data_IF_408490898608
#
_entry.id   IF_408490898608
#
_cell.length_a   1.000
_cell.length_b   1.000
_cell.length_c   1.000
_cell.angle_alpha   90.00
_cell.angle_beta   90.00
_cell.angle_gamma   90.00
#
_symmetry.space_group_name_H-M   'P 1'
#
loop_
_entity.id
_entity.type
_entity.pdbx_description
1 polymer ?
#
# COMPACT_ATOMS: atom_id res chain seq x y z
N UNK A 1 -0.89 -0.57 -63.50
CA UNK A 1 -1.76 -1.63 -62.44
C UNK A 1 -2.14 -0.07 -61.29
N UNK A 2 -3.92 -0.26 -61.22
CA UNK A 2 -4.33 0.97 -60.49
C UNK A 2 -4.38 0.61 -58.72
N UNK A 3 -3.09 0.72 -58.32
CA UNK A 3 -3.40 0.97 -56.96
C UNK A 3 -4.70 1.99 -56.17
N UNK A 4 -5.72 0.61 -55.54
CA UNK A 4 -6.73 1.31 -55.54
C UNK A 4 -6.87 2.14 -53.80
N UNK A 5 -6.49 3.41 -53.83
CA UNK A 5 -6.00 4.24 -53.22
C UNK A 5 -6.63 3.80 -51.33
N UNK A 6 -8.10 3.80 -51.69
CA UNK A 6 -9.25 3.12 -50.29
C UNK A 6 -7.86 1.73 -49.61
N UNK A 7 -7.89 1.27 -50.26
CA UNK A 7 -6.93 -0.36 -49.73
C UNK A 7 -5.88 0.32 -48.64
N UNK A 8 -5.04 1.40 -49.80
CA UNK A 8 -4.17 1.53 -48.75
C UNK A 8 -4.00 2.31 -47.76
N UNK A 9 -5.00 3.47 -47.57
CA UNK A 9 -6.02 3.93 -46.78
C UNK A 9 -6.47 2.89 -45.27
N UNK A 10 -7.05 2.10 -45.86
CA UNK A 10 -7.57 0.99 -44.43
C UNK A 10 -6.34 0.11 -44.24
N UNK A 11 -5.13 -0.09 -44.89
CA UNK A 11 -3.94 -0.65 -44.19
C UNK A 11 -3.50 0.18 -43.56
N UNK A 12 -3.21 1.78 -43.68
CA UNK A 12 -2.70 2.74 -43.05
C UNK A 12 -3.18 2.38 -41.39
N UNK A 13 -4.64 2.50 -41.86
CA UNK A 13 -5.71 2.78 -40.19
C UNK A 13 -5.65 1.64 -39.45
N UNK A 14 -5.20 0.31 -39.90
CA UNK A 14 -5.61 -0.68 -39.20
C UNK A 14 -3.93 -1.04 -38.27
N UNK A 15 -2.93 -0.70 -38.92
CA UNK A 15 -1.75 -0.41 -38.50
C UNK A 15 -1.25 0.87 -37.81
N UNK A 16 -1.61 1.93 -37.63
CA UNK A 16 -1.94 2.46 -36.65
C UNK A 16 -2.86 2.63 -35.50
N UNK A 17 -3.98 1.21 -35.35
CA UNK A 17 -4.65 0.96 -34.23
C UNK A 17 -3.79 0.43 -33.29
N UNK A 18 -2.78 -0.59 -33.88
CA UNK A 18 -1.98 -1.06 -32.94
C UNK A 18 -0.48 -0.25 -32.28
N UNK A 19 -0.31 1.28 -32.03
CA UNK A 19 0.41 1.94 -31.23
C UNK A 19 0.17 1.07 -29.69
N UNK A 20 0.80 0.10 -29.48
CA UNK A 20 1.21 0.13 -27.77
C UNK A 20 1.25 1.45 -27.40
N UNK A 21 0.30 1.64 -26.14
CA UNK A 21 0.58 2.67 -25.56
C UNK A 21 0.92 1.79 -24.59
N UNK A 22 2.63 1.55 -23.96
CA UNK A 22 3.30 1.68 -23.28
C UNK A 22 3.10 2.60 -22.21
N UNK A 23 2.48 1.45 -21.44
CA UNK A 23 2.17 1.59 -19.79
C UNK A 23 3.68 2.00 -18.93
N UNK A 24 3.38 3.47 -18.28
CA UNK A 24 4.61 3.67 -17.61
C UNK A 24 4.30 2.14 -16.52
N UNK A 25 5.37 1.75 -15.77
CA UNK A 25 5.45 1.01 -14.62
C UNK A 25 6.06 1.87 -13.82
N UNK A 26 5.73 1.33 -12.62
CA UNK A 26 6.59 2.59 -10.77
C UNK A 26 5.95 1.35 -10.12
N UNK A 27 7.44 0.93 -9.36
CA UNK A 27 7.76 0.02 -8.45
C UNK A 27 7.85 0.86 -6.97
N UNK A 28 6.99 0.77 -5.85
CA UNK A 28 7.49 0.54 -4.43
C UNK A 28 7.50 0.20 -3.53
N UNK A 29 8.33 0.41 -2.46
CA UNK A 29 8.70 -0.80 -1.59
C UNK A 29 9.76 -1.50 -1.85
N UNK A 30 10.32 -2.13 -0.37
CA UNK A 30 12.04 -3.33 -0.63
C UNK A 30 11.60 -4.24 -1.90
N UNK A 31 10.67 -4.90 -1.79
CA UNK A 31 10.04 -6.67 -2.72
C UNK A 31 10.50 -6.29 -3.61
N UNK A 32 10.78 -4.87 -4.31
CA UNK A 32 10.61 -4.93 -6.32
C UNK A 32 11.60 -5.41 -6.74
N UNK A 33 12.68 -5.65 -5.75
CA UNK A 33 14.33 -6.21 -6.40
C UNK A 33 14.08 -7.52 -6.63
N UNK A 34 12.99 -8.15 -6.43
CA UNK A 34 12.79 -9.75 -6.00
C UNK A 34 12.66 -10.39 -7.23
N UNK A 35 12.65 -11.29 -7.67
CA UNK A 35 12.24 -12.12 -8.74
C UNK A 35 11.18 -12.31 -9.27
N UNK A 36 10.79 -12.03 -10.36
CA UNK A 36 9.25 -12.05 -10.82
C UNK A 36 8.69 -13.40 -10.49
N UNK A 37 8.97 -14.29 -10.33
CA UNK A 37 8.69 -15.79 -10.25
C UNK A 37 8.06 -16.05 -8.83
N UNK A 38 8.06 -15.27 -7.71
CA UNK A 38 7.98 -15.14 -6.81
C UNK A 38 6.99 -13.80 -6.77
N UNK A 39 6.85 -13.05 -7.64
CA UNK A 39 5.66 -12.32 -7.33
C UNK A 39 4.32 -12.68 -7.39
N UNK A 40 3.03 -12.58 -6.37
CA UNK A 40 2.03 -12.41 -6.82
C UNK A 40 0.94 -11.55 -7.12
N UNK A 41 0.39 -11.21 -7.57
CA UNK A 41 -0.22 -10.38 -7.97
C UNK A 41 -2.00 -10.32 -7.05
N UNK A 42 -1.61 -9.09 -6.54
CA UNK A 42 -3.48 -9.03 -5.64
C UNK A 42 -3.72 -7.55 -6.34
N UNK A 43 -5.46 -7.68 -6.31
CA UNK A 43 -5.85 -6.88 -6.25
C UNK A 43 -7.14 -6.27 -5.57
N UNK A 44 -6.50 -5.12 -4.74
CA UNK A 44 -7.57 -4.56 -3.74
C UNK A 44 -9.14 -4.77 -4.02
N UNK A 45 -10.10 -4.75 -5.17
CA UNK A 45 -11.34 -4.26 -5.53
C UNK A 45 -11.83 -5.83 -5.57
N UNK A 46 -10.52 -6.86 -5.50
CA UNK A 46 -10.95 -8.46 -5.46
C UNK A 46 -11.07 -9.02 -4.16
N UNK A 47 -11.04 -8.57 -3.54
CA UNK A 47 -11.62 -8.90 -1.73
C UNK A 47 -12.79 -8.05 -0.78
N UNK A 48 -13.46 -9.14 -0.36
CA UNK A 48 -15.23 -8.35 0.28
C UNK A 48 -14.93 -7.29 1.54
N UNK A 49 -13.56 -8.06 2.30
CA UNK A 49 -13.07 -7.03 3.32
C UNK A 49 -11.71 -6.85 3.63
N UNK A 50 -11.32 -5.83 4.28
CA UNK A 50 -9.76 -5.60 4.46
C UNK A 50 -9.20 -6.93 5.64
N UNK A 51 -9.71 -7.47 6.25
CA UNK A 51 -9.36 -8.70 7.01
C UNK A 51 -9.15 -10.19 6.12
N UNK A 52 -9.88 -9.74 4.64
CA UNK A 52 -9.18 -10.98 3.24
C UNK A 52 -8.33 -10.39 2.76
N UNK A 53 -7.95 -9.52 2.77
CA UNK A 53 -7.11 -8.39 1.91
C UNK A 53 -5.35 -9.03 2.66
N UNK A 54 -5.61 -8.67 4.43
CA UNK A 54 -4.42 -8.92 4.86
C UNK A 54 -4.36 -10.38 4.79
N UNK A 55 -4.92 -11.43 5.35
CA UNK A 55 -4.79 -12.37 5.27
C UNK A 55 -4.63 -12.99 4.21
N UNK A 56 -4.36 -12.46 2.58
CA UNK A 56 -4.00 -12.65 1.44
C UNK A 56 -2.39 -12.63 1.34
N UNK A 57 -2.45 -11.00 1.97
CA UNK A 57 -1.34 -10.78 2.10
C UNK A 57 0.28 -11.37 2.95
N UNK A 58 -0.87 -11.83 4.24
CA UNK A 58 0.65 -13.02 5.08
C UNK A 58 0.32 -14.18 4.38
N UNK A 59 -0.38 -14.90 4.04
CA UNK A 59 -0.36 -16.57 3.51
C UNK A 59 0.40 -16.21 1.79
N UNK A 60 0.78 -14.85 1.30
CA UNK A 60 1.54 -15.17 0.14
C UNK A 60 2.92 -15.06 0.81
N UNK A 61 2.99 -14.02 1.93
CA UNK A 61 4.60 -13.49 2.40
C UNK A 61 5.18 -15.02 2.88
N UNK A 62 4.53 -15.51 3.91
CA UNK A 62 4.70 -16.96 4.45
C UNK A 62 4.63 -18.07 4.04
N UNK A 63 4.64 -18.36 2.57
CA UNK A 63 5.09 -18.84 1.69
C UNK A 63 5.92 -19.06 0.82
N UNK A 64 6.99 -17.88 0.88
CA UNK A 64 8.26 -17.46 0.61
C UNK A 64 7.54 -17.14 -1.12
N UNK A 65 6.90 -16.04 -0.86
CA UNK A 65 6.66 -15.36 -2.09
C UNK A 65 6.08 -14.24 -2.01
N UNK A 66 5.88 -13.20 -2.80
CA UNK A 66 6.30 -11.73 -2.53
C UNK A 66 4.75 -11.17 -3.05
N UNK A 67 3.59 -10.47 -2.03
CA UNK A 67 2.63 -9.76 -2.47
C UNK A 67 3.09 -8.49 -2.87
N UNK A 68 2.21 -8.30 -4.38
CA UNK A 68 2.24 -7.26 -5.11
C UNK A 68 0.77 -6.86 -5.73
N UNK A 69 0.93 -5.92 -4.61
CA UNK A 69 -0.33 -5.15 -4.85
C UNK A 69 -0.29 -4.09 -6.13
N UNK A 70 -1.64 -4.65 -7.22
CA UNK A 70 -1.46 -3.82 -8.46
C UNK A 70 -2.76 -2.95 -8.77
N UNK A 71 -2.38 -1.48 -8.58
CA UNK A 71 -3.35 -0.54 -9.33
C UNK A 71 -2.86 0.27 -10.73
N UNK A 72 -3.63 0.10 -11.22
CA UNK A 72 -4.39 0.14 -12.78
C UNK A 72 -4.90 1.43 -12.99
N UNK A 73 -4.08 2.18 -13.83
CA UNK A 73 -4.76 4.12 -14.61
C UNK A 73 -4.18 3.34 -15.51
N UNK A 74 -5.26 4.56 -16.85
CA UNK A 74 -5.16 4.45 -18.23
C UNK A 74 -3.81 4.46 -18.98
N UNK A 75 -2.73 5.23 -18.64
CA UNK A 75 -1.09 4.72 -18.82
C UNK A 75 -0.29 4.82 -17.74
N UNK A 76 -0.76 4.37 -17.09
CA UNK A 76 0.39 3.93 -15.44
C UNK A 76 -0.38 2.58 -14.92
N UNK A 77 0.88 1.90 -14.38
CA UNK A 77 0.37 0.47 -13.76
C UNK A 77 1.70 0.98 -12.31
N UNK A 78 1.30 1.03 -11.24
CA UNK A 78 1.72 1.23 -9.77
C UNK A 78 2.09 -0.24 -9.09
N UNK A 79 3.14 -0.82 -9.27
CA UNK A 79 3.32 -2.36 -8.62
C UNK A 79 3.30 -1.61 -6.97
N UNK A 80 2.84 -2.22 -5.46
CA UNK A 80 3.23 -1.63 -4.26
C UNK A 80 3.32 -3.33 -3.57
N UNK A 81 4.94 -3.19 -3.23
CA UNK A 81 5.34 -4.61 -2.75
C UNK A 81 4.88 -4.14 -1.20
N UNK A 82 4.02 -4.44 -0.35
CA UNK A 82 4.09 -4.30 1.30
C UNK A 82 4.84 -4.85 2.04
N UNK A 83 5.56 -3.97 2.62
CA UNK A 83 6.30 -4.61 4.28
C UNK A 83 5.39 -5.14 5.05
N UNK A 84 5.76 -6.57 4.92
CA UNK A 84 5.05 -7.45 5.82
C UNK A 84 5.60 -8.58 6.35
N UNK A 85 5.81 -8.96 7.91
CA UNK A 85 6.30 -9.92 8.32
C UNK A 85 5.81 -11.01 8.66
N UNK A 86 5.87 -12.48 8.80
CA UNK A 86 5.04 -13.54 9.49
C UNK A 86 4.66 -13.64 10.51
N UNK A 87 5.33 -12.31 11.60
CA UNK A 87 5.06 -12.38 12.84
C UNK A 87 4.40 -11.39 12.70
N UNK A 88 3.50 -10.82 13.98
CA UNK A 88 3.11 -9.56 14.02
C UNK A 88 3.68 -8.69 14.91
N UNK A 89 4.43 -7.79 13.97
CA UNK A 89 5.06 -6.68 14.78
C UNK A 89 4.76 -5.76 15.82
N UNK A 90 5.32 -5.65 16.79
CA UNK A 90 4.99 -5.24 17.96
C UNK A 90 5.24 -3.77 17.67
N UNK A 91 4.23 -2.66 17.24
CA UNK A 91 3.84 -2.00 16.88
C UNK A 91 3.77 -0.32 17.73
N UNK A 92 3.71 0.14 18.20
CA UNK A 92 3.14 1.54 18.79
C UNK A 92 2.55 2.26 18.26
N UNK A 93 1.04 2.30 18.82
CA UNK A 93 -0.40 2.78 17.90
C UNK A 93 -0.16 4.34 18.10
N UNK A 94 -0.17 5.26 19.14
CA UNK A 94 0.40 6.05 19.13
C UNK A 94 1.66 6.86 18.16
N UNK A 95 2.22 5.96 17.09
CA UNK A 95 3.31 6.28 16.75
C UNK A 95 2.98 6.65 15.25
N UNK A 96 3.93 7.33 14.89
CA UNK A 96 4.03 8.22 13.51
C UNK A 96 3.75 6.74 12.20
N UNK A 97 3.52 7.08 11.35
CA UNK A 97 3.33 6.45 9.82
C UNK A 97 2.17 5.75 10.42
N UNK A 98 1.28 6.09 11.10
CA UNK A 98 0.20 5.55 10.81
C UNK A 98 -1.20 6.48 9.93
N UNK A 99 -1.99 5.98 9.17
CA UNK A 99 -3.72 6.64 8.52
C UNK A 99 -4.57 5.08 9.00
N UNK A 100 -5.65 5.34 9.41
CA UNK A 100 -6.97 4.79 9.98
C UNK A 100 -7.58 4.71 8.54
N UNK A 101 -8.16 3.84 8.17
CA UNK A 101 -9.24 3.89 7.20
C UNK A 101 -10.44 3.36 7.01
N UNK A 102 -11.72 4.51 7.73
CA UNK A 102 -13.01 4.06 8.51
C UNK A 102 -14.01 4.51 6.69
N UNK A 103 -14.73 3.78 6.62
CA UNK A 103 -16.01 3.78 5.22
C UNK A 103 -15.47 4.96 4.53
N UNK A 104 -14.36 4.48 3.71
CA UNK A 104 -14.24 5.11 2.05
C UNK A 104 -13.41 6.18 2.32
N UNK A 105 -13.16 6.91 3.98
CA UNK A 105 -12.56 7.62 4.67
C UNK A 105 -10.89 8.10 4.85
N UNK A 106 -10.25 8.83 5.40
CA UNK A 106 -8.58 8.05 5.60
C UNK A 106 -8.66 9.37 6.73
N UNK A 107 -8.19 9.01 7.84
CA UNK A 107 -7.76 9.74 9.30
C UNK A 107 -6.67 9.83 9.53
N UNK A 108 -6.11 10.74 10.90
CA UNK A 108 -4.86 10.62 11.10
C UNK A 108 -4.64 9.84 12.46
N UNK A 109 -4.94 8.27 12.82
CA UNK A 109 -4.66 7.20 13.93
C UNK A 109 -6.02 7.16 13.72
N UNK A 110 -6.54 6.82 15.01
CA UNK A 110 -7.75 5.95 15.48
C UNK A 110 -9.09 6.75 15.49
N UNK A 111 -8.61 8.02 15.39
CA UNK A 111 -10.32 9.19 15.13
C UNK A 111 -9.71 10.54 14.24
N UNK A 112 -10.40 11.20 14.20
CA UNK A 112 -10.25 13.07 13.70
C UNK A 112 -9.28 13.60 13.98
N UNK A 113 -8.53 14.31 13.08
CA UNK A 113 -9.29 15.12 11.40
C UNK A 113 -9.03 13.34 10.18
N UNK A 114 -9.72 14.01 9.50
CA UNK A 114 -9.71 13.34 7.89
C UNK A 114 -8.38 13.80 7.47
N UNK A 115 -7.91 13.63 6.92
CA UNK A 115 -6.48 14.02 6.32
C UNK A 115 -7.17 14.19 4.94
N UNK A 116 -6.86 15.46 4.98
CA UNK A 116 -6.72 16.28 3.76
C UNK A 116 -5.86 15.58 2.48
N UNK A 117 -6.12 14.99 1.55
CA UNK A 117 -5.02 14.81 0.60
C UNK A 117 -3.85 15.57 -0.30
N UNK A 118 -4.47 16.73 -0.01
CA UNK A 118 -3.44 18.18 0.08
C UNK A 118 -2.11 18.01 0.77
N UNK A 119 -2.48 17.45 2.08
CA UNK A 119 -1.18 17.86 3.21
C UNK A 119 -0.48 16.39 2.80
N UNK A 120 -0.12 15.23 2.53
CA UNK A 120 0.47 14.32 1.75
C UNK A 120 1.72 14.33 1.57
N UNK A 121 1.79 15.61 0.46
CA UNK A 121 3.19 15.72 0.84
C UNK A 121 4.23 16.56 1.86
N UNK A 122 3.41 17.08 2.45
CA UNK A 122 3.99 17.57 4.26
C UNK A 122 4.18 16.11 4.90
N UNK A 123 2.97 15.52 4.87
CA UNK A 123 3.19 14.54 5.89
C UNK A 123 3.96 13.25 5.60
N UNK A 124 4.41 12.66 4.37
CA UNK A 124 5.72 12.83 3.91
C UNK A 124 6.77 12.58 4.54
N UNK A 125 7.18 14.00 4.55
CA UNK A 125 8.60 14.98 4.92
C UNK A 125 8.56 14.70 6.36
N UNK A 126 7.24 14.79 6.81
CA UNK A 126 6.87 15.03 8.79
C UNK A 126 6.85 13.59 9.11
N UNK A 127 5.93 13.32 8.94
CA UNK A 127 4.92 11.90 9.26
C UNK A 127 5.39 10.75 8.93
N UNK A 128 6.12 10.41 7.92
CA UNK A 128 6.05 9.23 7.46
C UNK A 128 7.63 9.04 7.08
N UNK A 129 8.55 10.00 7.48
CA UNK A 129 9.80 9.75 7.32
C UNK A 129 10.37 8.96 8.42
N UNK A 130 11.11 7.91 8.31
CA UNK A 130 11.04 6.83 9.12
C UNK A 130 12.97 7.19 9.08
N UNK A 131 13.72 7.12 10.47
CA UNK A 131 15.14 7.44 10.77
C UNK A 131 15.62 6.55 11.87
N UNK A 132 16.38 5.33 11.40
CA UNK A 132 16.92 4.66 12.12
C UNK A 132 17.82 5.54 13.51
N UNK A 133 17.60 5.58 14.71
CA UNK A 133 18.51 6.37 15.70
C UNK A 133 19.81 6.40 15.27
N UNK A 134 20.73 5.48 14.53
CA UNK A 134 22.53 5.52 14.64
C UNK A 134 22.59 6.61 13.41
N UNK A 135 21.69 7.16 12.62
CA UNK A 135 22.37 7.60 11.36
C UNK A 135 21.55 9.23 11.54
N UNK A 136 22.60 10.40 12.16
CA UNK A 136 22.64 11.82 12.10
C UNK A 136 22.09 12.72 10.98
N UNK A 137 21.68 11.90 9.76
CA UNK A 137 21.36 12.57 8.14
C UNK A 137 19.91 12.93 8.63
N UNK A 138 20.06 14.30 7.62
CA UNK A 138 18.85 15.03 7.56
C UNK A 138 17.96 14.32 6.42
N UNK A 139 18.27 13.15 5.77
CA UNK A 139 17.49 12.60 5.08
C UNK A 139 17.38 11.17 5.58
N UNK A 140 16.18 10.93 5.72
CA UNK A 140 15.51 9.58 5.94
C UNK A 140 15.56 8.32 5.35
N UNK A 141 15.66 7.69 5.91
CA UNK A 141 15.92 5.63 5.38
C UNK A 141 14.99 5.07 4.27
N UNK A 142 13.72 5.41 4.89
CA UNK A 142 12.46 5.27 3.90
C UNK A 142 11.28 6.22 4.49
N UNK A 143 10.33 6.19 3.21
CA UNK A 143 9.20 6.88 4.26
C UNK A 143 8.21 5.88 3.99
N UNK A 144 7.73 5.77 5.34
CA UNK A 144 7.08 4.49 5.91
C UNK A 144 5.56 4.83 5.85
N UNK A 145 4.83 4.12 5.51
CA UNK A 145 3.55 4.28 6.03
C UNK A 145 2.48 3.65 6.32
N UNK A 146 1.52 3.13 7.17
CA UNK A 146 1.03 1.74 7.88
C UNK A 146 -0.47 2.47 7.37
N UNK A 147 -1.16 1.76 6.66
CA UNK A 147 -2.53 1.76 6.27
C UNK A 147 -3.44 0.62 7.60
N UNK A 148 -4.23 1.09 8.38
CA UNK A 148 -5.05 0.05 9.14
C UNK A 148 -6.21 0.67 9.20
N UNK A 149 -7.10 -0.37 9.30
CA UNK A 149 -8.82 -0.78 9.17
C UNK A 149 -9.31 -1.33 10.20
N UNK A 150 -10.49 -1.69 10.25
CA UNK A 150 -11.11 -2.77 10.83
C UNK A 150 -11.34 -3.84 9.56
N UNK A 151 -11.21 -5.16 10.18
CA UNK A 151 -11.16 -6.82 10.24
C UNK A 151 -12.41 -6.88 8.47
N UNK A 152 -13.58 -5.98 9.20
CA UNK A 152 -14.63 -6.43 8.61
C UNK A 152 -15.15 -5.22 7.90
N UNK A 153 -13.95 -3.85 7.58
CA UNK A 153 -14.44 -2.83 7.30
C UNK A 153 -14.26 -3.20 5.42
N UNK A 154 -14.54 -1.92 4.61
CA UNK A 154 -14.18 -2.54 2.71
C UNK A 154 -12.72 -1.96 2.36
N UNK A 155 -12.57 -2.71 1.78
CA UNK A 155 -11.53 -1.35 1.35
C UNK A 155 -11.86 -0.71 -0.15
N UNK A 156 -12.72 -0.63 -0.40
CA UNK A 156 -13.16 0.74 -1.02
C UNK A 156 -12.57 1.88 -0.42
N UNK A 157 -11.92 2.94 -1.55
CA UNK A 157 -10.90 3.81 -1.09
C UNK A 157 -9.81 4.10 -1.09
N UNK A 158 -9.32 2.79 -0.49
CA UNK A 158 -8.21 2.28 -0.14
C UNK A 158 -7.09 2.51 -1.35
N UNK A 159 -7.35 2.18 -2.39
CA UNK A 159 -6.67 1.91 -3.79
C UNK A 159 -6.30 3.52 -4.26
N UNK A 160 -8.06 4.05 -4.33
CA UNK A 160 -7.68 6.00 -4.29
C UNK A 160 -6.62 6.52 -3.66
N UNK A 161 -6.79 6.35 -2.16
CA UNK A 161 -5.53 6.82 -1.23
C UNK A 161 -4.52 6.08 -1.61
N UNK A 162 -3.90 5.00 -1.72
CA UNK A 162 -2.54 4.47 -2.16
C UNK A 162 -1.76 5.07 -3.42
N UNK A 163 -2.89 5.44 -4.09
CA UNK A 163 -3.13 5.85 -5.54
C UNK A 163 -2.52 7.48 -5.31
N UNK A 164 -3.22 8.33 -5.05
CA UNK A 164 -2.41 9.52 -4.31
C UNK A 164 -1.29 9.78 -3.55
N UNK A 165 -1.13 8.88 -2.56
CA UNK A 165 -0.01 8.83 -1.69
C UNK A 165 1.34 8.57 -2.83
N UNK A 166 1.12 8.03 -3.64
CA UNK A 166 2.10 7.36 -4.68
C UNK A 166 2.35 8.26 -5.76
N UNK A 167 1.40 9.32 -5.81
CA UNK A 167 1.43 10.32 -6.98
C UNK A 167 2.33 11.48 -5.82
N UNK A 168 1.60 11.35 -4.69
CA UNK A 168 2.31 12.28 -3.84
C UNK A 168 4.18 12.30 -3.97
N UNK A 169 4.01 11.12 -3.34
CA UNK A 169 5.62 10.88 -3.37
C UNK A 169 6.45 10.65 -4.83
N UNK A 170 5.90 10.46 -5.74
CA UNK A 170 6.41 10.83 -7.05
C UNK A 170 7.07 11.98 -7.45
N UNK A 171 6.01 13.14 -6.87
CA UNK A 171 6.42 14.45 -6.82
C UNK A 171 7.57 14.97 -6.25
N UNK A 172 8.04 14.12 -5.27
CA UNK A 172 9.35 14.43 -4.45
C UNK A 172 10.50 14.10 -5.02
N UNK A 173 10.45 13.60 -6.25
CA UNK A 173 11.76 13.70 -7.00
C UNK A 173 12.40 12.99 -5.90
N UNK A 174 12.20 12.19 -5.18
CA UNK A 174 13.57 11.66 -4.11
C UNK A 174 14.07 10.09 -4.52
N UNK A 175 14.99 9.61 -4.32
CA UNK A 175 15.42 8.14 -4.58
C UNK A 175 15.36 7.07 -2.84
N UNK A 176 15.14 7.99 -2.00
CA UNK A 176 14.36 7.65 -0.70
C UNK A 176 12.69 6.46 -0.96
N UNK A 177 13.07 5.25 -0.55
CA UNK A 177 11.82 4.42 -0.94
C UNK A 177 10.99 4.83 0.22
N UNK A 178 9.64 4.93 -0.73
CA UNK A 178 8.16 4.37 0.02
C UNK A 178 7.99 2.63 0.82
N UNK A 179 7.99 2.88 1.54
CA UNK A 179 7.07 1.32 1.98
C UNK A 179 5.67 1.43 2.26
N UNK A 180 4.93 0.47 2.39
CA UNK A 180 3.86 0.68 2.98
C UNK A 180 3.25 -0.66 3.46
N UNK A 181 3.05 -0.78 4.80
CA UNK A 181 2.40 -1.54 5.86
C UNK A 181 0.62 -1.91 5.55
N UNK A 182 0.15 -3.11 5.65
CA UNK A 182 -1.25 -3.26 5.99
C UNK A 182 -1.55 -3.58 7.31
N UNK A 183 -2.52 -2.99 7.96
CA UNK A 183 -2.73 -3.48 9.35
C UNK A 183 -3.83 -4.04 9.42
N UNK A 184 -4.55 -4.75 10.52
CA UNK A 184 -5.67 -5.15 10.94
C UNK A 184 -5.78 -4.43 11.80
N UNK A 185 -6.47 -3.54 12.49
CA UNK A 185 -7.18 -2.56 14.34
C UNK A 185 -7.65 -3.99 14.16
N UNK A 186 -6.66 -4.47 15.88
CA UNK A 186 -6.65 -5.21 16.65
C UNK A 186 -7.57 -4.55 17.97
N UNK A 187 -8.95 -4.86 18.02
CA UNK A 187 -9.55 -4.77 18.98
C UNK A 187 -9.23 -4.79 20.26
N UNK A 188 -9.20 -3.76 21.49
CA UNK A 188 -8.54 -3.92 22.72
C UNK A 188 -9.52 -5.16 23.47
N UNK A 189 -8.16 -5.98 23.32
CA UNK A 189 -9.03 -6.98 24.38
C UNK A 189 -8.55 -6.87 25.95
N UNK A 190 -9.84 -6.48 26.70
CA UNK A 190 -9.39 -6.33 28.17
C UNK A 190 -8.48 -7.53 28.69
N UNK A 191 -7.80 -6.94 29.48
CA UNK A 191 -6.74 -7.87 30.37
C UNK A 191 -7.91 -9.16 30.70
N UNK A 192 -7.19 -10.34 30.84
CA UNK A 192 -8.35 -11.70 31.25
C UNK A 192 -8.25 -11.34 32.75
N UNK A 193 -9.48 -11.66 33.06
CA UNK A 193 -9.82 -11.23 35.03
C UNK A 193 -8.72 -11.62 35.43
N UNK A 194 -8.16 -10.86 36.51
CA UNK A 194 -7.71 -11.49 37.40
C UNK A 194 -8.07 -12.85 38.09
N UNK A 195 -7.29 -13.93 37.99
CA UNK A 195 -7.96 -15.07 38.74
C UNK A 195 -7.07 -14.77 39.91
N UNK A 196 -8.15 -14.17 40.70
CA UNK A 196 -8.20 -13.84 42.55
C UNK A 196 -7.62 -15.03 43.18
N UNK A 197 -6.44 -15.68 42.69
CA UNK A 197 -5.96 -16.95 43.08
C UNK A 197 -6.14 -17.07 44.74
N UNK A 198 -6.74 -18.36 44.96
CA UNK A 198 -7.46 -17.99 46.52
C UNK A 198 -6.24 -17.60 47.32
N UNK A 199 -5.93 -16.51 47.75
CA UNK A 199 -5.57 -16.00 48.97
C UNK A 199 -6.18 -16.12 50.41
N UNK A 200 -6.44 -17.69 50.27
CA UNK A 200 -6.78 -18.14 51.07
C UNK A 200 -5.76 -19.72 51.97
N UNK A 201 -4.37 -19.25 51.88
CA UNK A 201 -3.42 -19.28 52.87
C UNK A 201 -3.01 -18.52 52.91
N UNK A 202 -2.39 -17.99 53.78
CA UNK A 202 -2.72 -18.20 55.68
C UNK A 202 -2.89 -17.15 56.83
#
# INVERSE_FOLDING_TARGET
>A
MKLNITKILILILMTSACINQKRELKEYGYGKKENDSLKVSLRLGGFKTYGEFIDRIIEVSCNDSIPRIVIESKNIVRNIYPTQDCEPFIFDPAGKHYVTFDRGKVYHEQSLPEINLDSLSKMLRTEFSYYHSSNSTDKPDNYFVIIESMRDGKTVGIESFVNTLALKYDSLKTDVVLNLAFWEQVPYRAPPPMELDTLLME
#
